data_IF_392769634371
#
_entry.id   IF_392769634371
#
_cell.length_a   1.000
_cell.length_b   1.000
_cell.length_c   1.000
_cell.angle_alpha   90.00
_cell.angle_beta   90.00
_cell.angle_gamma   90.00
#
_symmetry.space_group_name_H-M   'P 1'
#
loop_
_entity.id
_entity.type
_entity.pdbx_description
1 polymer ?
#
# COMPACT_ATOMS: atom_id res chain seq x y z
N UNK A 1 -0.16 -9.21 -42.99
CA UNK A 1 -1.21 -9.49 -43.28
C UNK A 1 -1.96 -9.95 -41.85
N UNK A 2 -2.57 -8.91 -41.12
CA UNK A 2 -2.92 -8.95 -40.23
C UNK A 2 -4.46 -9.58 -39.50
N UNK A 3 -4.36 -10.17 -38.63
CA UNK A 3 -5.59 -10.95 -37.80
C UNK A 3 -5.76 -10.42 -36.83
N UNK A 4 -7.21 -9.98 -36.26
CA UNK A 4 -7.72 -8.91 -35.19
C UNK A 4 -7.66 -10.24 -33.89
N UNK A 5 -7.44 -9.18 -32.96
CA UNK A 5 -7.86 -9.30 -31.21
C UNK A 5 -9.14 -8.81 -31.18
N UNK A 6 -10.32 -9.84 -31.47
CA UNK A 6 -11.97 -9.14 -30.85
C UNK A 6 -12.78 -10.17 -30.73
N UNK A 7 -12.40 -10.03 -29.24
CA UNK A 7 -13.78 -10.97 -28.64
C UNK A 7 -13.31 -10.53 -26.87
N UNK A 8 -13.49 -9.32 -26.35
CA UNK A 8 -14.67 -9.77 -25.40
C UNK A 8 -15.77 -8.33 -24.68
N UNK A 9 -15.66 -7.32 -25.95
CA UNK A 9 -16.21 -6.19 -25.67
C UNK A 9 -17.80 -6.06 -25.98
N UNK A 10 -18.41 -7.33 -25.78
CA UNK A 10 -19.62 -7.18 -26.82
C UNK A 10 -21.11 -7.97 -25.66
N UNK A 11 -20.50 -8.29 -24.48
CA UNK A 11 -21.92 -8.04 -23.59
C UNK A 11 -22.61 -6.93 -22.18
N UNK A 12 -22.01 -6.08 -23.03
CA UNK A 12 -22.19 -4.96 -21.24
C UNK A 12 -22.72 -3.54 -22.54
N UNK A 13 -24.32 -4.13 -23.17
CA UNK A 13 -24.35 -2.58 -23.65
C UNK A 13 -25.91 -2.50 -23.46
N UNK A 14 -26.99 -3.84 -22.67
CA UNK A 14 -28.30 -3.52 -22.25
C UNK A 14 -28.64 -3.25 -20.77
N UNK A 15 -29.64 -2.60 -20.61
CA UNK A 15 -30.04 -2.26 -18.93
C UNK A 15 -29.45 -0.90 -18.59
N UNK A 16 -29.92 0.30 -18.73
CA UNK A 16 -30.01 1.62 -18.67
C UNK A 16 -31.35 1.51 -17.59
N UNK A 17 -31.60 2.17 -16.43
CA UNK A 17 -33.20 2.90 -15.71
C UNK A 17 -32.98 4.35 -15.61
N UNK A 18 -33.02 5.09 -14.97
CA UNK A 18 -32.83 6.65 -15.05
C UNK A 18 -32.24 6.91 -13.66
N UNK A 19 -31.68 8.29 -14.05
CA UNK A 19 -31.43 9.56 -12.87
C UNK A 19 -32.07 9.82 -11.92
N UNK A 20 -32.42 10.13 -10.55
CA UNK A 20 -33.01 10.80 -9.56
C UNK A 20 -32.25 12.40 -9.19
N UNK A 21 -33.17 13.18 -9.13
CA UNK A 21 -32.04 14.55 -8.70
C UNK A 21 -31.97 14.92 -7.68
N UNK A 22 -31.40 15.91 -7.52
CA UNK A 22 -30.66 16.40 -6.44
C UNK A 22 -32.14 17.30 -5.26
N UNK A 23 -32.20 17.20 -4.07
CA UNK A 23 -32.71 18.25 -2.98
C UNK A 23 -31.74 19.03 -1.92
N UNK A 24 -31.72 19.97 -1.39
CA UNK A 24 -30.76 20.57 -0.91
C UNK A 24 -31.50 21.10 0.02
N UNK A 25 -30.70 20.99 1.53
CA UNK A 25 -30.68 22.57 2.16
C UNK A 25 -30.74 21.99 3.68
N UNK A 26 -30.18 22.27 4.25
CA UNK A 26 -30.46 22.96 5.51
C UNK A 26 -29.23 23.79 6.30
N UNK A 27 -29.07 24.98 6.40
CA UNK A 27 -28.30 25.52 7.78
C UNK A 27 -29.50 26.06 9.30
N UNK A 28 -27.96 25.35 9.87
CA UNK A 28 -28.17 25.85 11.31
C UNK A 28 -27.04 26.24 12.38
N UNK A 29 -27.64 27.72 12.31
CA UNK A 29 -26.56 28.70 13.04
C UNK A 29 -26.81 28.01 14.61
N UNK A 30 -25.99 28.28 16.04
CA UNK A 30 -25.70 28.86 16.83
C UNK A 30 -24.76 28.89 17.89
N UNK A 31 -24.41 30.22 17.68
CA UNK A 31 -23.51 30.92 19.01
C UNK A 31 -23.43 30.13 20.43
N UNK A 32 -21.95 30.86 20.43
CA UNK A 32 -20.90 31.13 21.62
C UNK A 32 -21.58 30.85 23.18
N UNK A 33 -21.06 30.65 24.27
CA UNK A 33 -20.53 31.04 25.21
C UNK A 33 -19.84 30.32 26.16
N UNK A 34 -18.76 31.24 27.10
CA UNK A 34 -17.72 31.03 27.35
C UNK A 34 -18.36 31.73 28.84
N UNK A 35 -17.73 31.20 30.30
CA UNK A 35 -17.13 31.72 31.34
C UNK A 35 -15.76 31.52 31.72
N UNK A 36 -14.98 32.41 31.95
CA UNK A 36 -13.94 32.62 32.51
C UNK A 36 -13.86 32.61 34.26
N UNK A 37 -12.62 33.01 35.03
CA UNK A 37 -12.42 33.28 36.57
C UNK A 37 -11.94 32.26 37.13
N UNK A 38 -10.76 31.96 37.94
CA UNK A 38 -10.14 33.07 39.22
C UNK A 38 -9.11 32.54 39.71
N UNK A 39 -8.59 33.29 39.70
CA UNK A 39 -6.84 33.82 40.34
C UNK A 39 -6.70 33.50 41.89
N UNK A 40 -5.45 33.56 42.28
CA UNK A 40 -5.03 33.65 44.06
C UNK A 40 -4.36 32.41 44.67
N UNK A 41 -3.59 32.38 45.51
CA UNK A 41 -2.55 33.89 46.16
C UNK A 41 -1.68 33.21 46.72
N UNK A 42 -0.61 33.63 47.06
CA UNK A 42 0.93 33.12 47.49
C UNK A 42 0.38 34.04 49.28
N UNK A 43 0.72 33.20 49.70
CA UNK A 43 1.90 33.39 51.16
C UNK A 43 2.98 33.05 51.69
N UNK A 44 3.65 34.58 52.48
CA UNK A 44 5.22 33.88 52.95
C UNK A 44 5.48 33.02 53.92
N UNK A 45 6.55 32.75 54.46
CA UNK A 45 7.07 32.17 55.69
C UNK A 45 8.93 31.77 55.69
N UNK A 46 9.76 32.14 56.55
CA UNK A 46 10.68 31.65 57.14
C UNK A 46 12.22 31.01 56.52
N UNK A 47 13.40 32.10 56.49
CA UNK A 47 14.41 31.72 56.51
C UNK A 47 15.20 31.01 57.89
N UNK A 48 15.65 30.22 57.23
CA UNK A 48 16.51 28.84 58.50
C UNK A 48 17.93 28.93 57.70
N UNK A 49 18.64 29.45 57.85
CA UNK A 49 20.14 29.11 57.83
C UNK A 49 20.94 27.72 58.39
N UNK A 50 21.12 26.75 57.80
CA UNK A 50 21.94 26.00 57.78
C UNK A 50 22.93 25.11 56.50
N UNK A 51 24.12 25.01 56.69
CA UNK A 51 25.37 24.77 55.70
C UNK A 51 25.11 23.26 56.15
N UNK A 52 25.01 22.74 54.78
CA UNK A 52 25.48 21.47 54.32
C UNK A 52 25.42 20.92 52.78
N UNK A 53 26.95 21.24 52.18
CA UNK A 53 27.59 20.17 51.29
C UNK A 53 26.77 20.24 49.77
N UNK A 54 26.83 20.60 49.04
CA UNK A 54 26.56 20.63 47.45
C UNK A 54 26.18 19.35 46.97
N UNK A 55 25.17 18.48 46.88
CA UNK A 55 25.03 17.52 45.56
C UNK A 55 24.55 17.97 44.03
N UNK A 56 25.09 17.19 43.26
CA UNK A 56 24.83 17.69 42.30
C UNK A 56 23.64 17.70 41.96
N UNK A 57 23.38 18.75 41.20
CA UNK A 57 22.26 19.30 40.40
C UNK A 57 21.82 18.11 39.62
N UNK A 58 20.50 17.13 39.87
CA UNK A 58 19.83 16.01 39.19
C UNK A 58 18.87 17.07 37.47
N UNK A 59 19.58 17.73 36.95
CA UNK A 59 19.00 18.44 35.46
C UNK A 59 19.96 19.32 34.65
N UNK A 60 20.51 18.08 34.71
CA UNK A 60 21.26 17.87 32.80
C UNK A 60 20.19 16.98 32.04
N UNK A 61 19.08 17.52 32.02
CA UNK A 61 18.38 16.69 30.45
C UNK A 61 19.18 16.16 29.75
N UNK A 62 19.38 15.07 29.40
CA UNK A 62 19.90 14.75 28.64
C UNK A 62 19.28 15.21 27.00
N UNK A 63 20.55 15.52 26.21
CA UNK A 63 19.45 15.98 25.02
C UNK A 63 18.49 15.17 24.38
N UNK A 64 17.16 15.56 24.13
CA UNK A 64 16.45 15.10 23.34
C UNK A 64 16.73 14.81 22.49
N UNK A 65 16.85 12.98 21.97
CA UNK A 65 17.09 12.61 20.86
C UNK A 65 16.82 13.15 19.83
N UNK A 66 17.72 13.84 19.13
CA UNK A 66 17.26 13.96 17.55
C UNK A 66 16.43 13.04 17.04
N UNK A 67 15.09 13.25 16.97
CA UNK A 67 14.46 12.47 16.11
C UNK A 67 14.77 12.22 14.74
N UNK A 68 15.04 11.16 14.51
CA UNK A 68 15.34 10.54 13.33
C UNK A 68 14.51 11.09 12.21
N UNK A 69 14.89 11.64 12.00
CA UNK A 69 13.45 12.19 10.48
C UNK A 69 14.11 10.92 9.19
N UNK A 70 13.34 10.46 8.63
CA UNK A 70 13.36 9.61 7.60
C UNK A 70 13.61 10.73 6.65
N UNK A 71 12.61 11.48 6.09
CA UNK A 71 12.64 12.72 5.28
C UNK A 71 12.89 13.75 5.65
N UNK A 72 13.65 14.35 4.33
CA UNK A 72 14.57 15.70 4.54
C UNK A 72 13.32 16.78 4.08
N UNK A 73 13.64 18.08 4.05
CA UNK A 73 12.57 18.52 3.20
C UNK A 73 12.51 19.01 1.48
N UNK A 74 13.53 18.62 1.06
CA UNK A 74 13.80 18.72 -0.50
C UNK A 74 12.65 17.63 -0.77
N UNK A 75 12.87 16.46 0.16
CA UNK A 75 12.44 15.00 -0.30
C UNK A 75 11.01 15.11 -0.31
N UNK A 76 10.28 15.76 0.85
CA UNK A 76 8.87 15.93 1.10
C UNK A 76 8.73 17.41 -0.24
N UNK A 77 9.41 18.05 -0.54
CA UNK A 77 8.63 19.27 -1.51
C UNK A 77 8.89 18.25 -2.82
N UNK A 78 9.69 17.04 -3.05
CA UNK A 78 9.80 16.16 -4.42
C UNK A 78 8.55 15.72 -4.69
N UNK A 79 7.89 14.89 -3.13
CA UNK A 79 6.62 14.60 -3.17
C UNK A 79 5.77 15.29 -3.46
N UNK A 80 5.41 16.35 -2.83
CA UNK A 80 4.17 17.53 -3.32
C UNK A 80 4.17 17.67 -4.54
N UNK A 81 5.83 18.11 -4.98
CA UNK A 81 6.02 18.29 -6.75
C UNK A 81 5.61 17.06 -7.51
N UNK A 82 5.88 15.58 -7.68
CA UNK A 82 5.74 14.96 -8.37
C UNK A 82 4.72 13.88 -7.98
N UNK A 83 4.38 13.22 -6.77
CA UNK A 83 3.59 12.68 -6.52
C UNK A 83 4.22 11.01 -6.03
N UNK A 84 5.39 11.53 -5.65
CA UNK A 84 6.34 10.39 -5.83
C UNK A 84 7.73 10.99 -4.81
N UNK A 85 8.62 10.03 -4.47
CA UNK A 85 10.11 9.94 -3.81
C UNK A 85 10.75 8.63 -3.92
N UNK A 86 11.76 8.62 -4.15
CA UNK A 86 12.78 7.34 -4.16
C UNK A 86 13.45 8.00 -2.94
N UNK A 87 13.60 6.66 -2.05
CA UNK A 87 14.76 6.75 -0.95
C UNK A 87 15.73 5.61 -0.87
N UNK A 88 16.43 5.87 -1.52
CA UNK A 88 17.59 4.59 -1.44
C UNK A 88 18.00 4.17 -0.45
N UNK A 89 18.65 3.03 -0.03
CA UNK A 89 19.49 2.37 0.81
C UNK A 89 18.18 2.06 2.27
N UNK A 90 17.25 2.14 1.61
CA UNK A 90 15.72 2.24 2.73
C UNK A 90 15.95 1.02 3.56
N UNK A 91 16.08 -0.11 3.02
CA UNK A 91 16.13 -1.18 3.42
C UNK A 91 17.23 -1.79 3.33
N UNK A 92 17.84 -2.62 4.12
CA UNK A 92 19.11 -3.21 4.54
C UNK A 92 19.28 -4.61 3.66
N UNK A 93 20.12 -4.58 3.30
CA UNK A 93 20.16 -6.27 2.36
C UNK A 93 20.23 -7.26 3.19
N UNK A 94 20.11 -7.56 4.45
CA UNK A 94 19.26 -8.53 5.49
C UNK A 94 17.82 -8.45 5.27
N UNK A 95 17.23 -7.46 5.24
CA UNK A 95 16.00 -7.34 5.42
C UNK A 95 15.46 -7.61 3.82
N UNK A 96 15.99 -6.77 2.47
CA UNK A 96 15.63 -7.73 1.68
C UNK A 96 15.33 -9.38 1.44
N UNK A 97 17.08 -9.90 1.99
CA UNK A 97 17.09 -11.64 2.23
C UNK A 97 16.02 -11.83 2.45
N UNK A 98 16.12 -11.43 3.82
CA UNK A 98 14.65 -12.05 4.75
C UNK A 98 13.22 -11.95 4.24
N UNK A 99 12.92 -11.19 3.10
CA UNK A 99 11.88 -10.90 2.43
C UNK A 99 11.75 -11.92 1.19
N UNK A 100 13.06 -12.28 0.97
CA UNK A 100 13.00 -12.91 -0.35
C UNK A 100 13.07 -14.46 -0.14
N UNK A 101 13.62 -14.67 1.11
CA UNK A 101 13.74 -16.42 1.88
C UNK A 101 12.01 -16.71 2.21
N UNK A 102 11.74 -15.58 2.46
CA UNK A 102 10.32 -15.83 2.99
C UNK A 102 9.16 -16.07 2.44
N UNK A 103 9.41 -15.52 1.16
CA UNK A 103 8.46 -15.46 0.09
C UNK A 103 8.72 -16.76 -0.72
N UNK A 104 10.12 -17.13 -0.97
CA UNK A 104 9.94 -18.42 -1.57
C UNK A 104 9.48 -19.47 -0.75
N UNK A 105 9.79 -19.45 0.79
CA UNK A 105 9.06 -20.67 1.50
C UNK A 105 7.76 -20.53 1.33
N UNK A 106 7.20 -19.68 1.60
CA UNK A 106 5.65 -19.29 1.03
C UNK A 106 4.89 -20.16 -0.29
N UNK A 107 5.66 -20.04 -1.37
CA UNK A 107 5.51 -20.66 -2.36
C UNK A 107 5.78 -21.92 -2.65
N UNK A 108 6.83 -22.26 -1.96
CA UNK A 108 7.01 -23.85 -1.58
C UNK A 108 6.31 -24.51 -1.25
N UNK A 109 5.49 -24.11 0.28
CA UNK A 109 4.52 -24.85 1.12
C UNK A 109 2.71 -24.60 -0.25
N UNK A 110 2.99 -23.67 -1.08
CA UNK A 110 1.70 -23.54 -1.62
C UNK A 110 1.17 -24.48 -2.46
N UNK A 111 0.29 -25.15 -2.48
CA UNK A 111 0.06 -26.40 -3.64
C UNK A 111 -1.48 -25.64 -3.94
N UNK A 112 -1.22 -25.57 -5.74
CA UNK A 112 -2.58 -24.85 -6.33
C UNK A 112 -3.48 -25.94 -6.71
N UNK A 113 -3.08 -27.18 -6.69
CA UNK A 113 -4.43 -28.44 -6.84
C UNK A 113 -5.52 -28.55 -5.78
N UNK A 114 -5.04 -27.53 -4.89
CA UNK A 114 -5.94 -27.33 -3.27
C UNK A 114 -7.26 -25.92 -3.86
N UNK A 115 -6.71 -25.23 -4.74
CA UNK A 115 -7.61 -24.30 -5.09
C UNK A 115 -8.31 -24.40 -6.53
N UNK A 116 -9.80 -24.00 -6.06
CA UNK A 116 -10.75 -24.38 -6.94
C UNK A 116 -10.79 -23.73 -8.35
N UNK A 117 -10.31 -22.84 -8.42
CA UNK A 117 -9.83 -21.77 -9.75
C UNK A 117 -9.35 -22.14 -10.83
N UNK A 118 -8.50 -23.41 -10.37
CA UNK A 118 -7.89 -24.66 -11.63
C UNK A 118 -8.48 -26.00 -11.67
N UNK A 119 -9.76 -25.43 -11.18
CA UNK A 119 -10.40 -27.14 -11.78
C UNK A 119 -11.70 -26.16 -12.89
N UNK A 120 -11.96 -27.55 -13.88
CA UNK A 120 -12.33 -27.05 -15.17
C UNK A 120 -14.31 -26.84 -15.30
N UNK A 121 -14.57 -26.52 -14.01
CA UNK A 121 -16.41 -26.35 -13.97
C UNK A 121 -16.34 -24.75 -13.42
N UNK A 122 -16.99 -24.05 -13.80
CA UNK A 122 -16.73 -22.65 -13.17
C UNK A 122 -15.56 -21.45 -12.95
N UNK A 123 -14.98 -21.73 -13.83
CA UNK A 123 -13.49 -20.77 -13.75
C UNK A 123 -13.43 -19.23 -13.68
N UNK A 124 -14.60 -18.40 -13.54
CA UNK A 124 -14.47 -17.32 -13.82
C UNK A 124 -14.96 -16.68 -12.55
N UNK A 125 -16.01 -17.42 -12.26
CA UNK A 125 -16.59 -16.85 -11.18
C UNK A 125 -16.15 -17.43 -9.46
N UNK A 126 -15.04 -18.81 -9.75
CA UNK A 126 -14.31 -18.78 -8.73
C UNK A 126 -13.03 -17.98 -8.47
N UNK A 127 -12.41 -17.42 -9.64
CA UNK A 127 -11.48 -16.59 -9.58
C UNK A 127 -11.98 -15.42 -9.12
N UNK A 128 -13.10 -14.80 -9.25
CA UNK A 128 -13.61 -13.72 -8.92
C UNK A 128 -13.58 -14.35 -7.12
N UNK A 129 -14.37 -15.28 -6.69
CA UNK A 129 -14.34 -15.63 -5.17
C UNK A 129 -12.95 -16.10 -4.84
N UNK A 130 -11.68 -16.21 -5.48
CA UNK A 130 -10.56 -16.26 -4.62
C UNK A 130 -9.71 -15.01 -4.56
N UNK A 131 -10.17 -14.12 -5.70
CA UNK A 131 -9.65 -12.99 -5.48
C UNK A 131 -9.95 -11.75 -4.41
N UNK A 132 -11.34 -11.96 -4.24
CA UNK A 132 -12.44 -11.23 -2.73
C UNK A 132 -11.92 -11.72 -1.79
N UNK A 133 -11.75 -12.85 -1.75
CA UNK A 133 -11.35 -13.54 -0.24
C UNK A 133 -9.54 -13.36 -0.12
N UNK A 134 -8.51 -13.51 -1.22
CA UNK A 134 -7.26 -12.82 -0.89
C UNK A 134 -7.20 -11.71 -0.15
N UNK A 135 -8.31 -11.00 0.29
CA UNK A 135 -8.49 -9.77 1.01
C UNK A 135 -7.96 -10.04 2.35
N UNK A 136 -8.11 -11.47 2.58
CA UNK A 136 -8.02 -11.82 3.96
C UNK A 136 -7.27 -13.02 4.50
N UNK A 137 -6.12 -13.40 3.52
CA UNK A 137 -5.40 -14.29 3.36
C UNK A 137 -4.04 -13.95 2.68
N UNK A 138 -3.32 -15.01 2.68
CA UNK A 138 -2.30 -15.19 1.89
C UNK A 138 -1.95 -16.41 0.69
N UNK A 139 -2.91 -15.47 -0.32
CA UNK A 139 -2.79 -15.57 -1.79
C UNK A 139 -1.89 -16.09 -2.67
N UNK A 140 -2.07 -16.69 -3.70
CA UNK A 140 -0.93 -16.58 -4.67
C UNK A 140 -1.57 -16.82 -6.21
N UNK A 141 -1.25 -15.65 -6.81
CA UNK A 141 -1.66 -15.50 -8.84
C UNK A 141 -0.39 -15.71 -9.56
N UNK A 142 -0.60 -16.47 -10.42
CA UNK A 142 0.00 -16.54 -11.29
C UNK A 142 0.42 -15.72 -11.99
N UNK A 143 1.36 -15.91 -13.51
CA UNK A 143 1.53 -15.56 -14.30
C UNK A 143 0.18 -15.58 -15.11
N UNK A 144 0.22 -14.53 -16.53
CA UNK A 144 -1.09 -14.30 -17.18
C UNK A 144 -0.80 -15.95 -18.44
N UNK A 145 0.66 -16.01 -18.34
CA UNK A 145 1.41 -16.98 -19.63
C UNK A 145 1.83 -18.11 -18.43
N UNK A 146 1.70 -18.35 -17.29
CA UNK A 146 1.74 -19.24 -17.11
C UNK A 146 1.68 -20.84 -17.07
N UNK A 147 0.63 -20.98 -17.95
CA UNK A 147 0.16 -22.28 -17.91
C UNK A 147 -0.09 -21.89 -19.62
N UNK A 148 -0.40 -23.16 -20.23
CA UNK A 148 -0.56 -23.73 -21.63
C UNK A 148 -2.39 -23.86 -21.61
N UNK A 149 -2.53 -24.12 -23.14
CA UNK A 149 -4.03 -24.41 -23.42
C UNK A 149 -4.54 -25.60 -22.91
N UNK A 150 -4.01 -26.73 -22.12
CA UNK A 150 -4.32 -27.35 -21.49
C UNK A 150 -4.00 -27.30 -19.95
N UNK A 151 -3.69 -26.46 -19.61
CA UNK A 151 -3.69 -25.55 -18.15
C UNK A 151 -2.57 -26.35 -17.28
N UNK A 152 -1.92 -26.78 -17.95
CA UNK A 152 -0.46 -27.60 -16.80
C UNK A 152 0.59 -26.27 -17.20
N UNK A 153 1.38 -26.26 -15.94
CA UNK A 153 2.50 -24.83 -16.49
C UNK A 153 3.55 -25.51 -16.97
N UNK A 154 4.07 -23.96 -17.68
CA UNK A 154 5.13 -23.79 -18.64
C UNK A 154 6.10 -24.19 -18.20
N UNK A 155 6.79 -23.58 -16.54
CA UNK A 155 7.88 -23.51 -15.84
C UNK A 155 7.30 -24.27 -14.79
N UNK A 156 8.92 -24.13 -13.87
CA UNK A 156 8.54 -24.48 -12.74
C UNK A 156 7.70 -23.65 -11.97
N UNK A 157 6.58 -24.08 -10.71
CA UNK A 157 5.75 -23.46 -10.18
C UNK A 157 6.64 -21.94 -9.03
N UNK A 158 7.66 -22.16 -8.94
CA UNK A 158 8.22 -21.09 -8.56
C UNK A 158 8.79 -20.28 -8.65
N UNK A 159 8.62 -20.15 -10.24
CA UNK A 159 9.09 -19.29 -11.52
C UNK A 159 7.45 -18.82 -12.03
N UNK A 160 6.38 -19.26 -11.70
CA UNK A 160 5.28 -19.09 -12.43
C UNK A 160 3.98 -17.93 -11.18
N UNK A 161 5.07 -17.70 -10.26
CA UNK A 161 3.84 -16.75 -9.68
C UNK A 161 4.17 -15.47 -9.82
N UNK A 162 3.16 -14.73 -10.56
CA UNK A 162 3.22 -13.11 -10.16
C UNK A 162 3.25 -12.47 -9.02
N UNK A 163 2.80 -12.81 -7.67
CA UNK A 163 2.46 -11.83 -6.53
C UNK A 163 2.05 -13.39 -5.90
N UNK A 164 1.95 -12.71 -4.13
CA UNK A 164 1.16 -13.01 -3.10
C UNK A 164 0.97 -12.12 -2.87
N UNK A 165 -0.52 -12.28 -2.02
CA UNK A 165 -1.61 -11.06 -1.63
C UNK A 165 -2.39 -11.43 -1.08
N UNK A 166 -3.24 -11.04 -0.25
CA UNK A 166 -3.16 -9.27 -0.01
C UNK A 166 -3.13 -8.68 1.46
N UNK A 167 -2.78 -10.02 1.88
CA UNK A 167 -2.80 -9.62 3.70
C UNK A 167 -1.67 -10.41 4.35
N UNK A 168 -0.52 -10.31 3.30
CA UNK A 168 0.78 -11.06 3.69
C UNK A 168 1.54 -9.89 5.11
N UNK A 169 1.21 -8.70 5.09
CA UNK A 169 1.61 -7.76 6.20
C UNK A 169 1.18 -8.04 7.73
N UNK A 170 -0.01 -8.54 7.49
CA UNK A 170 -0.49 -8.72 9.07
C UNK A 170 -0.39 -10.17 9.26
N UNK A 171 -0.15 -11.65 8.18
CA UNK A 171 -0.39 -12.79 8.60
C UNK A 171 0.89 -13.56 8.46
N UNK A 172 1.59 -12.86 7.83
CA UNK A 172 3.33 -13.45 8.01
C UNK A 172 3.85 -12.76 8.99
N UNK A 173 4.57 -13.33 9.64
CA UNK A 173 5.72 -12.43 11.01
C UNK A 173 6.52 -11.73 10.42
N UNK A 174 7.59 -12.47 9.37
CA UNK A 174 8.71 -11.56 8.54
C UNK A 174 8.14 -10.22 7.43
N UNK A 175 6.82 -10.40 7.23
CA UNK A 175 6.68 -9.24 6.27
C UNK A 175 5.90 -8.36 7.68
N UNK A 176 5.03 -8.80 8.33
CA UNK A 176 4.74 -8.26 9.79
C UNK A 176 5.80 -7.30 10.41
N UNK A 177 6.91 -8.07 10.79
CA UNK A 177 8.20 -7.11 11.49
C UNK A 177 8.13 -6.00 10.12
N UNK A 178 8.71 -6.31 9.21
CA UNK A 178 9.16 -5.16 8.13
C UNK A 178 8.29 -3.96 8.19
N UNK A 179 6.89 -4.43 7.70
CA UNK A 179 5.61 -2.93 7.72
C UNK A 179 5.65 -2.44 8.61
N UNK A 180 5.67 -2.93 10.11
CA UNK A 180 5.17 -2.58 11.42
C UNK A 180 6.36 -1.85 11.83
N UNK A 181 7.86 -1.57 11.48
CA UNK A 181 8.88 -1.16 11.69
C UNK A 181 8.87 0.57 12.22
N UNK A 182 9.94 1.35 12.86
CA UNK A 182 10.03 2.18 13.19
C UNK A 182 9.87 3.32 11.94
N UNK A 183 11.02 3.40 11.00
CA UNK A 183 10.71 3.70 9.83
C UNK A 183 9.74 3.74 8.62
N UNK A 184 9.41 2.87 8.84
CA UNK A 184 8.26 2.63 8.13
C UNK A 184 6.50 3.69 8.56
N UNK A 185 6.64 3.53 9.99
CA UNK A 185 5.77 4.09 10.75
C UNK A 185 6.35 5.80 10.26
N UNK A 186 7.25 6.17 10.74
CA UNK A 186 8.11 6.95 10.73
C UNK A 186 7.63 8.01 9.44
N UNK A 187 7.65 7.39 8.29
CA UNK A 187 8.13 7.91 6.88
C UNK A 187 6.38 8.45 6.76
N UNK A 188 5.44 7.24 6.93
CA UNK A 188 4.01 7.26 7.15
C UNK A 188 3.28 8.57 7.44
N UNK A 189 4.08 8.62 9.02
CA UNK A 189 3.51 9.84 9.47
C UNK A 189 4.11 11.53 8.86
N UNK A 190 5.71 11.23 8.48
CA UNK A 190 6.43 12.69 7.54
C UNK A 190 5.31 12.75 6.21
N UNK A 191 5.36 11.67 5.83
CA UNK A 191 3.98 12.15 4.41
C UNK A 191 2.71 12.17 4.77
N UNK A 192 2.31 12.50 5.93
CA UNK A 192 1.44 13.34 6.31
C UNK A 192 -0.20 12.18 7.28
N UNK A 193 0.62 10.45 7.15
CA UNK A 193 -0.67 10.45 7.82
C UNK A 193 -0.69 10.57 9.10
N UNK A 194 -1.90 10.58 9.89
CA UNK A 194 -2.07 10.72 11.27
C UNK A 194 -2.45 9.58 11.92
N UNK A 195 -3.11 8.48 10.96
CA UNK A 195 -3.18 7.18 11.58
C UNK A 195 -2.80 6.39 11.09
N UNK A 196 -1.48 5.86 10.63
CA UNK A 196 -1.18 4.95 9.24
C UNK A 196 -1.67 3.53 9.34
N UNK A 197 -2.59 3.60 8.42
CA UNK A 197 -3.15 1.71 8.35
C UNK A 197 -3.29 1.54 7.10
N UNK A 198 -2.50 0.36 7.05
CA UNK A 198 -1.68 -0.74 6.19
C UNK A 198 -3.43 -1.03 5.62
N UNK A 199 -3.58 -1.37 4.40
CA UNK A 199 -4.68 -2.11 4.03
C UNK A 199 -4.79 -3.20 3.19
N UNK A 200 -3.58 -3.41 2.61
CA UNK A 200 -3.06 -4.52 1.37
C UNK A 200 -1.77 -4.25 1.02
N UNK A 201 -0.79 -5.73 0.82
CA UNK A 201 0.64 -5.71 0.63
C UNK A 201 0.14 -6.95 -0.28
N UNK A 202 1.40 -6.85 -1.24
CA UNK A 202 1.38 -7.83 -2.51
C UNK A 202 3.23 -8.03 -2.04
N UNK A 203 3.61 -9.46 -2.31
CA UNK A 203 4.94 -9.27 -2.85
C UNK A 203 4.80 -9.71 -4.33
N UNK A 204 5.35 -9.33 -5.45
CA UNK A 204 5.96 -9.22 -6.75
C UNK A 204 6.54 -9.52 -7.44
N UNK A 205 7.00 -10.76 -7.87
CA UNK A 205 8.12 -11.57 -8.38
C UNK A 205 8.51 -10.78 -9.32
N UNK A 206 7.75 -10.83 -9.98
CA UNK A 206 8.16 -10.47 -11.70
C UNK A 206 8.99 -11.15 -12.51
N UNK A 207 8.59 -12.63 -12.84
CA UNK A 207 9.46 -13.47 -13.47
C UNK A 207 10.25 -13.04 -14.41
N UNK A 208 11.43 -14.15 -14.77
CA UNK A 208 12.37 -14.05 -16.14
C UNK A 208 10.86 -14.50 -16.78
N UNK A 209 12.05 -14.02 -17.68
CA UNK A 209 10.89 -14.00 -19.27
C UNK A 209 9.49 -13.55 -19.51
N UNK A 210 8.58 -13.80 -18.50
CA UNK A 210 7.12 -14.73 -18.29
C UNK A 210 6.48 -12.62 -17.34
N UNK A 211 7.64 -12.48 -16.73
CA UNK A 211 6.80 -11.42 -15.76
C UNK A 211 6.15 -10.43 -16.15
N UNK A 212 4.61 -10.49 -16.15
CA UNK A 212 3.60 -9.30 -17.01
C UNK A 212 3.70 -8.06 -16.32
N UNK A 213 3.43 -7.52 -17.43
CA UNK A 213 3.31 -5.91 -17.33
C UNK A 213 1.77 -5.52 -16.48
N UNK A 214 2.10 -4.40 -15.72
CA UNK A 214 1.16 -3.64 -15.10
C UNK A 214 0.89 -2.40 -16.35
N UNK A 215 -0.35 -2.25 -16.75
CA UNK A 215 -0.66 -0.92 -17.02
C UNK A 215 -0.69 0.12 -16.68
N UNK A 216 -0.52 1.58 -17.00
CA UNK A 216 -0.62 2.60 -16.17
C UNK A 216 -2.23 2.96 -15.36
N UNK A 217 -2.18 3.25 -14.09
CA UNK A 217 -2.93 3.22 -13.23
C UNK A 217 -2.39 4.32 -12.15
N UNK A 218 -3.47 4.32 -11.19
CA UNK A 218 -3.49 5.11 -10.15
C UNK A 218 -3.73 4.00 -8.60
N UNK A 219 -2.86 4.30 -8.02
CA UNK A 219 -3.99 3.32 -6.38
C UNK A 219 -4.79 3.92 -5.93
N UNK A 220 -5.31 4.91 -5.84
CA UNK A 220 -6.44 5.37 -5.41
C UNK A 220 -8.18 5.33 -6.61
N UNK A 221 -7.35 4.03 -6.98
CA UNK A 221 -8.94 4.18 -8.42
C UNK A 221 -9.04 2.73 -7.68
N UNK A 222 -8.16 1.98 -7.09
CA UNK A 222 -8.24 0.70 -6.70
C UNK A 222 -8.80 0.61 -4.80
N UNK A 223 -7.97 1.90 -4.63
CA UNK A 223 -8.38 1.90 -3.18
C UNK A 223 -8.57 3.17 -2.39
N UNK A 224 -10.16 2.86 -2.34
CA UNK A 224 -10.34 4.46 -1.85
C UNK A 224 -10.41 5.12 -0.53
N UNK A 225 -10.39 6.01 0.04
CA UNK A 225 -11.22 6.69 0.98
C UNK A 225 -11.56 8.07 0.49
N UNK A 226 -12.65 8.29 1.58
CA UNK A 226 -13.13 10.59 1.83
C UNK A 226 -12.44 10.97 2.99
N UNK A 227 -11.72 11.93 2.21
CA UNK A 227 -11.03 11.95 1.29
C UNK A 227 -10.12 10.77 0.78
N UNK A 228 -8.99 11.31 -0.34
CA UNK A 228 -7.92 10.44 -0.54
C UNK A 228 -7.18 10.62 0.45
N UNK A 229 -6.76 9.20 1.26
CA UNK A 229 -5.38 8.99 1.27
C UNK A 229 -4.46 7.94 1.57
N UNK A 230 -4.53 7.34 0.51
CA UNK A 230 -3.69 6.06 -0.02
C UNK A 230 -2.28 6.87 -0.23
N UNK A 231 -1.39 6.01 0.45
CA UNK A 231 0.10 6.06 0.46
C UNK A 231 0.63 4.66 -0.19
N UNK A 232 1.06 4.37 -1.45
CA UNK A 232 1.62 3.24 -2.12
C UNK A 232 3.55 3.41 -1.68
N UNK A 233 3.99 2.37 -1.26
CA UNK A 233 4.66 2.21 -0.67
C UNK A 233 5.56 1.04 -1.36
N UNK A 234 6.38 1.16 -2.29
CA UNK A 234 7.12 -0.52 -3.35
C UNK A 234 8.50 -0.17 -2.77
N UNK A 235 8.56 -1.51 -2.47
CA UNK A 235 9.99 -1.60 -1.89
C UNK A 235 10.51 -2.44 -3.03
N UNK A 236 11.81 -2.18 -3.65
CA UNK A 236 12.73 -3.01 -4.41
C UNK A 236 13.44 -3.75 -3.23
N UNK A 237 12.74 -5.04 -3.87
CA UNK A 237 13.75 -6.13 -2.90
C UNK A 237 15.16 -7.19 -4.03
N UNK A 238 14.86 -6.63 -4.74
CA UNK A 238 15.75 -6.84 -5.93
C UNK A 238 16.15 -5.93 -6.74
N UNK A 239 17.41 -5.35 -7.41
CA UNK A 239 17.76 -4.81 -8.53
C UNK A 239 16.55 -4.50 -9.22
N UNK A 240 15.83 -3.13 -10.03
CA UNK A 240 15.33 -2.80 -10.61
C UNK A 240 15.75 -2.55 -11.64
N UNK A 241 15.80 -2.96 -13.39
CA UNK A 241 16.19 -1.97 -14.25
C UNK A 241 14.96 -2.20 -15.56
N UNK A 242 15.48 -0.83 -16.54
CA UNK A 242 14.84 -1.28 -17.98
C UNK A 242 14.08 -2.77 -18.05
N UNK A 243 15.55 -3.65 -17.76
CA UNK A 243 15.32 -4.72 -18.89
C UNK A 243 14.10 -5.98 -17.85
N UNK A 244 14.35 -5.57 -16.40
CA UNK A 244 13.66 -6.73 -15.95
C UNK A 244 12.59 -5.59 -15.20
N UNK A 245 11.96 -4.74 -15.90
CA UNK A 245 10.86 -4.24 -15.51
C UNK A 245 10.63 -3.44 -14.16
N UNK A 246 11.39 -2.52 -14.16
CA UNK A 246 11.58 -1.32 -13.31
C UNK A 246 9.96 -0.03 -13.49
N UNK A 247 9.55 -0.01 -11.94
CA UNK A 247 8.59 1.22 -12.41
C UNK A 247 8.62 2.43 -13.23
N UNK A 248 7.88 2.98 -13.76
CA UNK A 248 7.87 4.13 -14.19
C UNK A 248 6.14 4.81 -14.01
N UNK A 249 6.61 6.50 -13.68
CA UNK A 249 6.02 6.99 -13.31
C UNK A 249 5.71 8.37 -14.07
N UNK A 250 4.63 9.32 -13.93
CA UNK A 250 4.17 10.67 -14.68
C UNK A 250 4.29 11.50 -13.64
N UNK A 251 5.62 12.07 -13.92
CA UNK A 251 5.51 13.08 -12.45
C UNK A 251 4.81 14.41 -12.95
N UNK A 252 4.38 14.23 -11.65
CA UNK A 252 3.00 15.53 -11.15
C UNK A 252 1.69 15.35 -11.72
N UNK A 253 1.63 14.00 -11.96
CA UNK A 253 0.17 13.43 -12.51
C UNK A 253 -0.53 13.15 -11.53
N UNK A 254 -0.46 13.12 -10.24
CA UNK A 254 -1.25 13.13 -8.77
C UNK A 254 -2.13 14.49 -8.83
N UNK A 255 -1.48 15.74 -9.26
CA UNK A 255 -2.46 17.19 -9.35
C UNK A 255 -3.75 16.96 -9.94
N UNK A 256 -3.61 16.15 -11.09
CA UNK A 256 -5.00 15.82 -11.71
C UNK A 256 -6.12 15.15 -10.55
N UNK A 257 -5.91 14.66 -9.50
CA UNK A 257 -6.75 13.57 -8.91
C UNK A 257 -7.19 12.32 -9.65
N UNK A 258 -7.82 11.66 -9.09
CA UNK A 258 -8.41 9.97 -9.51
C UNK A 258 -9.15 10.27 -10.61
N UNK A 259 -9.01 9.48 -11.61
CA UNK A 259 -9.87 9.82 -12.98
C UNK A 259 -11.16 8.66 -12.80
N UNK A 260 -10.55 7.57 -12.49
CA UNK A 260 -11.63 6.22 -12.20
C UNK A 260 -11.29 5.46 -11.22
N UNK A 261 -12.75 4.77 -10.20
CA UNK A 261 -12.66 3.91 -9.47
C UNK A 261 -13.01 2.41 -9.85
N UNK A 262 -12.05 1.77 -9.15
CA UNK A 262 -12.30 0.15 -9.53
C UNK A 262 -13.71 -0.12 -8.43
N UNK A 263 -14.59 -0.92 -8.52
CA UNK A 263 -15.56 -0.93 -7.89
C UNK A 263 -15.85 -2.67 -7.89
N UNK A 264 -16.30 -3.31 -6.29
CA UNK A 264 -16.02 -4.33 -5.76
C UNK A 264 -17.42 -5.04 -5.72
N UNK A 265 -18.83 -4.75 -6.49
CA UNK A 265 -20.32 -4.60 -5.70
C UNK A 265 -20.74 -5.91 -6.22
N UNK A 266 -21.03 -7.27 -4.92
CA UNK A 266 -21.31 -8.04 -5.61
C UNK A 266 -20.63 -9.04 -5.82
N UNK A 267 -19.33 -9.43 -5.14
CA UNK A 267 -18.34 -9.87 -5.68
C UNK A 267 -17.76 -9.85 -7.28
N UNK A 268 -18.22 -8.84 -7.82
CA UNK A 268 -17.51 -8.30 -9.54
C UNK A 268 -16.88 -7.08 -9.24
N UNK A 269 -15.81 -7.05 -10.01
CA UNK A 269 -15.47 -6.09 -10.54
C UNK A 269 -15.81 -4.92 -11.62
N UNK A 270 -15.75 -4.07 -11.45
CA UNK A 270 -16.18 -2.61 -12.58
C UNK A 270 -15.54 -1.65 -12.34
N UNK A 271 -15.72 -0.64 -13.64
CA UNK A 271 -15.16 0.61 -12.94
C UNK A 271 -16.15 1.59 -13.28
N UNK A 272 -15.93 2.33 -12.59
CA UNK A 272 -17.42 4.04 -12.68
C UNK A 272 -17.08 4.67 -13.78
N UNK A 273 -15.80 4.68 -14.60
CA UNK A 273 -15.53 5.77 -15.71
C UNK A 273 -14.45 4.73 -16.99
N UNK A 274 -15.00 5.21 -18.44
CA UNK A 274 -13.72 4.48 -19.24
C UNK A 274 -12.14 4.37 -18.24
N UNK A 275 -11.53 3.45 -18.87
CA UNK A 275 -9.61 3.61 -18.55
C UNK A 275 -9.01 4.70 -18.67
N UNK A 276 -8.80 5.57 -18.38
CA UNK A 276 -7.74 6.81 -19.19
C UNK A 276 -6.38 6.34 -19.65
N UNK A 277 -6.27 6.59 -21.09
CA UNK A 277 -5.20 6.86 -21.52
C UNK A 277 -4.33 7.56 -21.31
N UNK A 278 -3.22 7.50 -21.38
CA UNK A 278 -1.78 7.95 -21.40
C UNK A 278 -0.83 8.01 -22.13
N UNK A 279 0.09 9.09 -22.75
CA UNK A 279 1.29 9.35 -23.45
C UNK A 279 2.54 8.65 -22.76
N UNK A 280 2.73 7.55 -22.91
CA UNK A 280 3.85 6.55 -22.16
C UNK A 280 5.23 7.14 -22.10
N UNK A 281 5.07 8.43 -23.10
CA UNK A 281 6.19 9.06 -23.78
C UNK A 281 6.98 10.16 -22.69
N UNK A 282 5.94 10.41 -22.12
CA UNK A 282 5.90 11.22 -20.38
C UNK A 282 6.62 10.85 -19.62
N UNK A 283 6.37 9.37 -19.54
CA UNK A 283 6.76 8.30 -18.18
C UNK A 283 8.33 8.68 -17.58
N UNK A 284 8.56 8.79 -16.93
CA UNK A 284 10.04 8.58 -16.28
C UNK A 284 10.44 7.55 -15.75
N UNK A 285 11.17 6.12 -16.11
CA UNK A 285 12.10 4.88 -15.59
C UNK A 285 12.54 5.48 -14.28
N UNK A 286 12.26 4.24 -13.22
CA UNK A 286 12.60 4.27 -12.01
C UNK A 286 13.70 3.12 -11.52
N UNK A 287 15.08 3.24 -12.64
CA UNK A 287 16.31 2.21 -12.07
C UNK A 287 16.40 2.56 -11.01
N UNK A 288 16.38 1.69 -9.91
CA UNK A 288 16.94 1.29 -8.55
C UNK A 288 17.17 -0.08 -7.80
N UNK A 289 18.37 0.17 -6.70
CA UNK A 289 19.11 -0.76 -6.25
C UNK A 289 17.91 -1.44 -5.53
N UNK A 290 18.47 -2.70 -4.98
CA UNK A 290 17.84 -3.65 -3.63
C UNK A 290 18.27 -2.36 -2.85
N UNK A 291 17.00 -2.17 -1.54
CA UNK A 291 16.51 -1.46 -0.44
C UNK A 291 16.00 -0.71 -0.84
N UNK A 292 16.05 -0.12 -1.99
CA UNK A 292 15.39 1.09 -2.51
C UNK A 292 13.83 1.20 -2.50
N UNK A 293 13.44 2.29 -1.29
CA UNK A 293 11.63 2.11 -1.06
C UNK A 293 11.31 3.70 -2.09
N UNK A 294 10.08 3.25 -2.63
CA UNK A 294 9.60 4.26 -3.50
C UNK A 294 8.16 4.30 -3.22
N UNK A 295 7.90 5.80 -2.41
CA UNK A 295 6.29 5.89 -2.05
C UNK A 295 5.91 6.80 -3.09
N UNK A 296 4.55 6.75 -3.42
CA UNK A 296 3.48 6.97 -4.55
C UNK A 296 2.28 7.43 -4.12
N UNK A 297 2.07 9.18 -4.46
CA UNK A 297 0.42 9.31 -4.02
C UNK A 297 -0.26 8.47 -4.77
N UNK A 298 -1.59 8.29 -3.82
CA UNK A 298 -2.79 7.84 -4.69
C UNK A 298 -3.17 8.33 -5.65
N UNK A 299 -2.57 8.86 -6.30
CA UNK A 299 -3.34 9.42 -7.95
C UNK A 299 -2.19 9.67 -8.58
N UNK A 300 -0.92 9.50 -7.92
CA UNK A 300 0.39 9.30 -9.08
C UNK A 300 0.31 7.93 -10.02
N UNK A 301 -0.19 8.12 -10.95
CA UNK A 301 0.13 7.54 -12.30
C UNK A 301 1.49 6.99 -12.76
N UNK A 302 0.99 5.57 -12.49
CA UNK A 302 2.60 4.65 -13.10
C UNK A 302 2.79 3.17 -13.77
N UNK A 303 3.33 2.58 -14.04
CA UNK A 303 3.30 1.55 -14.84
C UNK A 303 4.59 0.48 -14.27
N UNK A 304 4.70 -0.29 -14.56
CA UNK A 304 6.07 -1.13 -15.50
C UNK A 304 5.42 -2.21 -16.37
N UNK A 305 6.87 -2.25 -17.24
CA UNK A 305 7.09 -3.05 -18.44
C UNK A 305 7.08 -4.84 -18.39
N UNK A 306 6.58 -5.46 -19.36
CA UNK A 306 6.99 -6.80 -19.10
C UNK A 306 8.81 -7.46 -18.91
N UNK A 307 8.86 -8.13 -18.12
CA UNK A 307 10.15 -8.35 -17.84
C UNK A 307 10.70 -9.51 -18.84
N UNK A 308 11.45 -9.24 -19.68
CA UNK A 308 12.23 -10.01 -20.72
C UNK A 308 13.60 -10.61 -20.84
N UNK A 309 14.25 -9.85 -19.05
CA UNK A 309 15.31 -10.58 -18.69
C UNK A 309 15.43 -11.72 -18.76
N UNK A 310 16.65 -12.38 -17.92
CA UNK A 310 16.59 -13.44 -17.32
C UNK A 310 16.62 -13.37 -15.90
N UNK A 311 16.98 -12.01 -15.55
CA UNK A 311 16.66 -12.27 -13.94
C UNK A 311 15.25 -11.94 -13.17
N UNK A 312 15.00 -12.11 -11.86
CA UNK A 312 13.53 -11.72 -11.56
C UNK A 312 13.57 -10.17 -11.26
N UNK A 313 13.13 -9.78 -10.94
CA UNK A 313 12.26 -8.22 -9.73
C UNK A 313 11.62 -8.42 -8.93
N UNK A 314 11.72 -8.80 -7.63
CA UNK A 314 11.22 -8.96 -6.50
C UNK A 314 10.93 -7.55 -5.83
N UNK A 315 9.59 -7.41 -5.60
CA UNK A 315 9.39 -6.00 -5.14
C UNK A 315 8.84 -6.56 -3.47
N UNK A 316 8.40 -5.61 -2.62
CA UNK A 316 7.40 -5.48 -1.61
C UNK A 316 6.41 -4.47 -1.66
N UNK A 317 5.62 -4.48 -2.11
CA UNK A 317 4.40 -3.24 -2.09
C UNK A 317 3.39 -3.12 -1.05
N UNK A 318 2.94 -1.79 -0.01
CA UNK A 318 2.26 -2.27 0.79
C UNK A 318 1.32 -0.97 0.50
N UNK A 319 -0.07 -0.55 0.75
CA UNK A 319 -0.73 0.30 0.56
C UNK A 319 -1.34 1.07 1.63
N UNK A 320 -0.95 2.19 2.08
CA UNK A 320 -1.67 2.58 3.07
C UNK A 320 -2.36 3.62 3.45
N UNK A 321 -3.63 4.06 4.25
CA UNK A 321 -4.56 4.76 4.14
C UNK A 321 -4.43 5.71 5.78
N UNK A 322 -5.15 7.02 5.91
CA UNK A 322 -5.30 7.50 6.93
C UNK A 322 -6.43 6.65 7.46
N UNK A 323 -6.62 5.93 8.60
CA UNK A 323 -7.08 5.49 10.08
C UNK A 323 -7.89 6.12 10.63
N UNK A 324 -7.69 7.65 10.84
CA UNK A 324 -8.23 8.31 11.69
C UNK A 324 -9.69 8.74 11.07
N UNK A 325 -10.11 9.26 12.17
CA UNK A 325 -11.91 9.71 12.12
C UNK A 325 -12.34 10.60 10.73
N UNK A 326 -11.15 11.66 9.98
CA UNK A 326 -11.08 12.16 8.88
C UNK A 326 -11.55 11.33 7.84
N UNK A 327 -11.04 10.47 7.32
CA UNK A 327 -11.13 9.42 6.51
C UNK A 327 -12.36 7.88 6.15
N UNK A 328 -12.52 7.99 5.37
CA UNK A 328 -14.09 6.71 5.38
C UNK A 328 -13.60 5.90 4.14
N UNK A 329 -13.16 4.88 4.52
CA UNK A 329 -13.10 3.52 3.68
C UNK A 329 -13.72 3.69 2.84
N UNK A 330 -14.04 3.09 1.83
CA UNK A 330 -15.31 2.97 0.94
C UNK A 330 -15.67 1.80 0.96
N UNK A 331 -17.08 1.44 1.08
CA UNK A 331 -17.93 0.22 1.23
C UNK A 331 -17.92 -0.40 0.05
N UNK A 332 -17.51 0.15 -1.08
CA UNK A 332 -17.44 -0.12 -2.71
C UNK A 332 -15.92 -0.43 -3.13
N UNK A 333 -15.31 -0.20 -2.49
CA UNK A 333 -13.67 -1.14 -2.74
C UNK A 333 -14.07 -2.15 -2.58
N UNK A 334 -13.57 -3.55 -3.79
CA UNK A 334 -13.14 -4.40 -3.82
C UNK A 334 -12.15 -5.15 -2.37
N UNK A 335 -11.55 -4.52 -1.44
CA UNK A 335 -11.12 -4.87 -0.63
C UNK A 335 -11.68 -4.59 0.62
N UNK A 336 -12.35 -5.44 1.42
CA UNK A 336 -13.14 -5.39 2.88
C UNK A 336 -12.47 -6.76 3.41
N UNK A 337 -12.09 -6.27 4.76
CA UNK A 337 -11.91 -7.13 5.68
C UNK A 337 -12.95 -7.43 6.18
N UNK A 338 -13.10 -9.07 6.81
CA UNK A 338 -14.09 -10.00 7.75
C UNK A 338 -13.87 -8.91 9.05
N UNK A 339 -14.54 -9.16 10.03
CA UNK A 339 -15.08 -8.73 11.36
C UNK A 339 -13.59 -9.02 12.00
N UNK A 340 -13.71 -10.56 12.08
CA UNK A 340 -12.47 -11.29 12.81
C UNK A 340 -11.31 -11.12 12.54
N UNK A 341 -10.75 -10.29 11.29
CA UNK A 341 -9.48 -10.04 10.89
C UNK A 341 -8.96 -8.17 10.70
N UNK A 342 -10.07 -7.68 11.23
CA UNK A 342 -9.76 -6.04 10.82
C UNK A 342 -8.49 -5.45 10.45
N UNK A 343 -8.87 -4.32 9.73
CA UNK A 343 -7.52 -3.41 9.71
C UNK A 343 -6.88 -3.24 11.11
N UNK A 344 -5.21 -2.96 11.29
CA UNK A 344 -4.65 -2.95 12.47
C UNK A 344 -3.91 -1.81 12.11
N UNK A 345 -3.96 -0.59 12.32
CA UNK A 345 -3.28 0.68 12.80
C UNK A 345 -1.46 0.69 13.15
N UNK A 346 -0.82 1.05 12.31
CA UNK A 346 0.57 1.27 12.80
C UNK A 346 0.28 2.00 13.76
N UNK A 347 0.91 1.96 15.18
CA UNK A 347 0.82 3.05 16.39
C UNK A 347 2.24 3.59 17.03
N UNK A 348 2.36 4.76 16.89
CA UNK A 348 3.93 4.95 17.24
C UNK A 348 3.68 4.90 19.08
N UNK A 349 5.08 4.38 19.02
CA UNK A 349 4.63 4.42 20.57
C UNK A 349 4.40 2.82 21.39
N UNK A 350 3.65 2.06 20.84
CA UNK A 350 3.35 0.63 21.06
C UNK A 350 4.86 0.08 20.33
N UNK A 351 5.33 0.18 21.22
CA UNK A 351 6.90 -1.08 20.81
C UNK A 351 6.22 -2.62 20.52
N UNK A 352 6.66 -3.12 19.17
CA UNK A 352 6.49 -4.08 19.26
C UNK A 352 6.94 -5.10 20.27
N UNK A 353 5.83 -5.63 21.01
CA UNK A 353 6.10 -6.79 21.49
C UNK A 353 4.95 -7.98 21.16
N UNK A 354 5.64 -9.18 21.33
CA UNK A 354 4.37 -10.20 21.33
C UNK A 354 3.57 -10.22 22.28
N UNK A 355 2.43 -10.40 22.11
CA UNK A 355 1.09 -10.86 23.00
C UNK A 355 1.80 -12.37 22.67
N UNK A 356 1.82 -12.63 23.88
CA UNK A 356 2.20 -13.93 24.62
C UNK A 356 0.69 -14.15 25.21
N UNK A 357 0.23 -15.03 24.62
CA UNK A 357 -1.67 -15.42 25.15
C UNK A 357 -1.44 -15.92 26.40
N UNK A 358 -2.36 -15.21 27.50
CA UNK A 358 -3.00 -15.86 28.76
C UNK A 358 -3.98 -16.40 28.14
#
# INVERSE_FOLDING_TARGET
MSVPLASDLKLYQQLRPPRLQKASGLQLKQTIKSPSVFAGRQSRGVKVTQSSQAMPDPAAAAPAAEESKVLNQEELKRFEKDGYIVLENFASPGECAALIERANSLVDGFNPEKISVFSTTNQASNSDDYFFESANNISFFFEEGAHDEQGNLRQEKALSINKIGHAIHDLDPVFRKFTRSSKMTELLLELGLVKPLPVQSMYIFKQPRIGGKYAPHQDGSFLATEPHSVIGLWLAVEDATLENGCLWTLPGSHRDGVQNRMLGINKKVSFDKAMPEYDLSKFTPLEVKAGTLIALHHANVHFSEHNTSSKSRHAYSLHVVDGSDQHIWQPDNWLQRRPDLPLEPMLPGKGLTPMVQV
#
